data_IF_178157376028
#
_entry.id   IF_178157376028
#
_cell.length_a   1.000
_cell.length_b   1.000
_cell.length_c   1.000
_cell.angle_alpha   90.00
_cell.angle_beta   90.00
_cell.angle_gamma   90.00
#
_symmetry.space_group_name_H-M   'P 1'
#
loop_
_entity.id
_entity.type
_entity.pdbx_description
1 polymer ?
#
# COMPACT_ATOMS: atom_id res chain seq x y z
N UNK A 1 -60.65 -39.40 -23.19
CA UNK A 1 -60.19 -39.46 -22.30
C UNK A 1 -59.02 -39.69 -22.32
N UNK A 2 -58.59 -40.85 -22.86
CA UNK A 2 -56.95 -41.36 -23.07
C UNK A 2 -56.05 -39.98 -23.75
N UNK A 3 -56.69 -39.70 -24.55
CA UNK A 3 -55.80 -38.66 -25.77
C UNK A 3 -55.30 -37.45 -24.65
N UNK A 4 -56.40 -36.79 -24.11
CA UNK A 4 -56.31 -35.61 -23.16
C UNK A 4 -55.54 -35.72 -22.35
N UNK A 5 -55.26 -37.53 -21.32
CA UNK A 5 -54.29 -37.44 -20.51
C UNK A 5 -52.70 -37.74 -21.43
N UNK A 6 -52.95 -38.16 -22.36
CA UNK A 6 -51.20 -38.47 -23.29
C UNK A 6 -50.95 -37.06 -23.20
N UNK A 7 -51.51 -35.94 -23.98
CA UNK A 7 -51.46 -34.45 -24.31
C UNK A 7 -50.84 -33.70 -23.31
N UNK A 8 -51.50 -34.06 -22.10
CA UNK A 8 -51.70 -33.49 -20.55
C UNK A 8 -50.22 -33.88 -20.33
N UNK A 9 -49.72 -35.53 -20.31
CA UNK A 9 -48.19 -35.55 -19.75
C UNK A 9 -47.19 -35.27 -20.53
N UNK A 10 -47.26 -35.17 -22.21
CA UNK A 10 -46.61 -35.05 -23.04
C UNK A 10 -46.09 -33.34 -22.85
N UNK A 11 -47.13 -32.60 -22.17
CA UNK A 11 -47.26 -30.75 -21.92
C UNK A 11 -46.39 -30.63 -20.97
N UNK A 12 -46.76 -31.34 -19.66
CA UNK A 12 -45.78 -31.84 -18.46
C UNK A 12 -44.61 -32.11 -18.38
N UNK A 13 -44.04 -32.98 -19.67
CA UNK A 13 -42.50 -33.69 -19.84
C UNK A 13 -41.61 -32.37 -20.68
N UNK A 14 -42.53 -31.88 -21.27
CA UNK A 14 -42.23 -30.45 -21.75
C UNK A 14 -41.94 -29.33 -21.12
N UNK A 15 -42.59 -29.00 -20.18
CA UNK A 15 -41.95 -27.82 -18.98
C UNK A 15 -41.35 -28.34 -18.20
N UNK A 16 -41.06 -29.36 -17.70
CA UNK A 16 -39.70 -30.03 -16.90
C UNK A 16 -38.34 -30.02 -17.41
N UNK A 17 -38.51 -30.39 -18.84
CA UNK A 17 -37.37 -30.29 -19.69
C UNK A 17 -37.05 -29.12 -20.12
N UNK A 18 -37.74 -27.81 -20.38
CA UNK A 18 -37.56 -26.54 -20.07
C UNK A 18 -37.20 -26.05 -18.56
N UNK A 19 -37.74 -26.65 -17.91
CA UNK A 19 -37.31 -25.93 -16.65
C UNK A 19 -35.67 -26.20 -16.30
N UNK A 20 -35.61 -27.71 -16.65
CA UNK A 20 -34.09 -28.07 -15.94
C UNK A 20 -33.25 -27.31 -16.78
N UNK A 21 -33.36 -26.91 -18.41
CA UNK A 21 -32.64 -26.25 -19.15
C UNK A 21 -32.10 -24.90 -18.70
N UNK A 22 -33.26 -24.19 -18.36
CA UNK A 22 -33.16 -22.97 -17.37
C UNK A 22 -32.28 -23.24 -16.74
N UNK A 23 -32.18 -24.05 -15.43
CA UNK A 23 -31.77 -23.93 -14.38
C UNK A 23 -29.92 -24.69 -14.79
N UNK A 24 -29.78 -25.31 -16.06
CA UNK A 24 -28.68 -25.94 -16.29
C UNK A 24 -27.89 -24.66 -16.96
N UNK A 25 -28.37 -23.85 -18.12
CA UNK A 25 -27.83 -22.76 -18.52
C UNK A 25 -28.37 -21.39 -16.80
N UNK A 26 -28.45 -21.29 -16.30
CA UNK A 26 -28.29 -20.96 -15.01
C UNK A 26 -26.74 -20.86 -13.79
N UNK A 27 -27.14 -22.48 -13.61
CA UNK A 27 -25.86 -23.11 -13.27
C UNK A 27 -24.53 -22.63 -14.12
N UNK A 28 -24.82 -23.26 -15.36
CA UNK A 28 -23.43 -22.69 -16.50
C UNK A 28 -23.30 -21.42 -16.60
N UNK A 29 -24.19 -20.27 -16.38
CA UNK A 29 -23.75 -19.04 -16.33
C UNK A 29 -23.13 -18.52 -15.05
N UNK A 30 -23.69 -18.98 -13.89
CA UNK A 30 -23.11 -19.18 -12.59
C UNK A 30 -21.49 -19.85 -12.36
N UNK A 31 -21.70 -20.75 -13.21
CA UNK A 31 -20.46 -21.15 -13.54
C UNK A 31 -19.31 -20.82 -14.11
N UNK A 32 -19.66 -19.99 -15.42
CA UNK A 32 -18.75 -19.53 -15.67
C UNK A 32 -18.62 -17.71 -15.34
N UNK A 33 -19.36 -17.40 -14.66
CA UNK A 33 -18.62 -16.42 -13.98
C UNK A 33 -17.69 -16.42 -12.82
N UNK A 34 -17.99 -18.32 -12.01
CA UNK A 34 -17.01 -18.37 -10.80
C UNK A 34 -15.80 -18.12 -11.41
N UNK A 35 -15.43 -18.35 -12.68
CA UNK A 35 -13.92 -18.79 -13.18
C UNK A 35 -13.45 -17.59 -13.88
N UNK A 36 -13.94 -16.50 -14.30
CA UNK A 36 -13.33 -15.31 -14.79
C UNK A 36 -13.08 -14.56 -13.83
N UNK A 37 -11.34 -13.94 -13.94
CA UNK A 37 -10.95 -13.22 -12.99
C UNK A 37 -11.30 -11.89 -13.34
N UNK A 38 -11.87 -10.80 -12.25
CA UNK A 38 -12.30 -9.34 -12.32
C UNK A 38 -11.01 -8.22 -13.19
N UNK A 39 -11.11 -8.07 -14.05
CA UNK A 39 -10.53 -7.18 -15.06
C UNK A 39 -10.24 -5.90 -14.21
N UNK A 40 -11.03 -5.20 -13.80
CA UNK A 40 -10.91 -4.11 -12.96
C UNK A 40 -10.25 -3.67 -11.99
N UNK A 41 -9.98 -5.11 -11.34
CA UNK A 41 -8.74 -5.45 -9.66
C UNK A 41 -7.72 -5.25 -10.69
N UNK A 42 -7.29 -6.42 -11.88
CA UNK A 42 -6.49 -6.04 -12.45
C UNK A 42 -5.91 -4.92 -13.06
N UNK A 43 -6.67 -4.18 -13.36
CA UNK A 43 -6.23 -3.20 -14.10
C UNK A 43 -6.02 -2.00 -13.28
N UNK A 44 -7.00 -1.82 -11.77
CA UNK A 44 -6.41 -1.01 -10.50
C UNK A 44 -4.91 -1.63 -10.34
N UNK A 45 -4.43 -2.75 -10.01
CA UNK A 45 -3.74 -3.02 -9.41
C UNK A 45 -2.22 -2.62 -10.65
N UNK A 46 -2.22 -2.86 -11.68
CA UNK A 46 -1.58 -2.17 -12.73
C UNK A 46 -1.56 -0.62 -12.89
N UNK A 47 -2.73 0.17 -12.55
CA UNK A 47 -2.73 1.70 -12.34
C UNK A 47 -1.89 1.86 -11.29
N UNK A 48 -1.68 1.31 -10.05
CA UNK A 48 -0.49 1.09 -8.99
C UNK A 48 0.51 1.13 -9.34
N UNK A 49 0.94 -0.20 -9.75
CA UNK A 49 2.58 -0.17 -10.07
C UNK A 49 2.51 0.70 -11.67
N UNK A 50 1.88 1.22 -12.66
CA UNK A 50 2.30 2.47 -13.03
C UNK A 50 2.55 3.25 -12.67
N UNK A 51 2.10 3.94 -11.46
CA UNK A 51 1.73 4.76 -10.49
C UNK A 51 3.24 5.47 -9.81
N UNK A 52 3.30 4.17 -9.20
CA UNK A 52 4.90 3.89 -8.30
C UNK A 52 5.96 3.90 -9.27
N UNK A 53 6.40 3.24 -10.45
CA UNK A 53 7.07 3.74 -11.72
C UNK A 53 7.31 5.10 -11.51
N UNK A 54 6.11 5.77 -12.78
CA UNK A 54 6.01 7.03 -12.82
C UNK A 54 6.68 7.97 -12.20
N UNK A 55 5.85 7.85 -10.28
CA UNK A 55 6.61 8.83 -9.83
C UNK A 55 8.27 8.55 -9.25
N UNK A 56 8.43 7.23 -9.33
CA UNK A 56 9.94 7.18 -8.86
C UNK A 56 10.79 7.64 -10.04
N UNK A 57 10.51 7.84 -11.32
CA UNK A 57 11.12 8.32 -12.31
C UNK A 57 10.99 9.74 -12.37
N UNK A 58 9.95 10.28 -12.32
CA UNK A 58 9.38 11.89 -12.50
C UNK A 58 9.42 12.90 -11.46
N UNK A 59 10.02 11.99 -10.34
CA UNK A 59 9.73 12.55 -9.07
C UNK A 59 11.06 13.59 -8.82
N UNK A 60 11.78 12.97 -9.28
CA UNK A 60 13.17 14.31 -9.69
C UNK A 60 12.87 15.41 -10.29
N UNK A 61 12.53 15.63 -11.29
CA UNK A 61 11.95 16.63 -11.76
C UNK A 61 11.15 17.50 -11.58
N UNK A 62 9.96 16.81 -11.35
CA UNK A 62 8.88 17.52 -10.73
C UNK A 62 8.26 17.45 -8.99
N UNK A 63 8.72 18.37 -8.30
CA UNK A 63 8.34 17.93 -6.82
C UNK A 63 7.21 18.18 -6.30
N UNK A 64 5.94 18.36 -7.23
CA UNK A 64 4.85 17.96 -6.85
C UNK A 64 4.74 16.71 -6.86
N UNK A 65 4.89 15.91 -7.64
CA UNK A 65 4.81 14.18 -8.44
C UNK A 65 5.64 13.88 -7.21
N UNK A 66 6.80 13.92 -6.65
CA UNK A 66 7.56 13.53 -5.44
C UNK A 66 6.16 13.54 -4.06
N UNK A 67 7.25 12.74 -3.01
CA UNK A 67 6.60 12.69 -1.75
C UNK A 67 6.54 13.94 -1.13
N UNK A 68 5.84 14.09 -0.10
CA UNK A 68 5.86 15.56 0.87
C UNK A 68 6.78 15.28 1.65
N UNK A 69 7.41 16.41 2.00
CA UNK A 69 8.38 16.05 2.95
C UNK A 69 8.69 15.36 4.52
N UNK A 70 6.67 15.88 4.67
CA UNK A 70 6.46 15.51 6.38
C UNK A 70 4.92 15.50 6.02
N UNK A 71 4.45 16.78 6.41
CA UNK A 71 2.99 17.03 6.64
C UNK A 71 2.49 17.57 4.70
N UNK A 72 1.66 16.74 4.44
CA UNK A 72 0.61 17.44 3.20
C UNK A 72 0.35 15.83 2.33
N UNK A 73 0.14 15.96 1.34
CA UNK A 73 0.01 14.87 0.37
C UNK A 73 0.29 15.21 -1.30
N UNK A 74 1.08 14.45 -1.75
CA UNK A 74 1.81 14.79 -3.10
C UNK A 74 1.50 13.22 -4.10
N UNK A 75 1.08 13.47 -5.43
CA UNK A 75 0.84 11.90 -5.95
C UNK A 75 1.35 10.68 -5.32
N UNK A 76 2.65 10.80 -5.14
CA UNK A 76 3.62 9.61 -4.93
C UNK A 76 2.80 8.92 -3.88
N UNK A 77 2.50 9.46 -2.55
CA UNK A 77 1.94 9.16 -1.60
C UNK A 77 0.76 8.53 -1.73
N UNK A 78 -0.42 8.78 -2.95
CA UNK A 78 -1.12 7.50 -2.98
C UNK A 78 -0.99 6.28 -3.54
N UNK A 79 0.14 6.03 -3.88
CA UNK A 79 0.79 4.80 -4.36
C UNK A 79 0.82 3.59 -3.10
N UNK A 80 1.09 3.77 -2.18
CA UNK A 80 1.55 2.30 -1.23
C UNK A 80 -0.18 2.27 -0.88
N UNK A 81 -1.16 3.35 -0.24
CA UNK A 81 -2.70 3.23 0.08
C UNK A 81 -3.53 2.28 -1.26
N UNK A 82 -3.15 2.42 -2.25
CA UNK A 82 -3.66 1.82 -3.43
C UNK A 82 -3.54 0.42 -3.15
N UNK A 83 -2.30 0.08 -3.29
CA UNK A 83 -1.99 -1.03 -3.41
C UNK A 83 -2.34 -1.99 -1.98
N UNK A 84 -2.73 -1.26 -1.00
CA UNK A 84 -3.38 -1.78 0.59
C UNK A 84 -5.07 -2.55 0.47
N UNK A 85 -5.26 -1.33 -0.18
CA UNK A 85 -6.91 -1.60 -0.69
C UNK A 85 -6.86 -2.44 -1.47
N UNK A 86 -6.42 -2.74 -2.75
CA UNK A 86 -6.51 -3.39 -3.97
C UNK A 86 -6.22 -4.98 -3.15
N UNK A 87 -5.15 -5.15 -2.44
CA UNK A 87 -5.33 -6.37 -1.36
C UNK A 87 -6.19 -7.02 -1.18
N UNK A 88 -6.89 -5.71 -0.12
CA UNK A 88 -7.64 -6.18 0.64
C UNK A 88 -9.02 -6.62 -0.21
N UNK A 89 -9.56 -5.94 -1.52
CA UNK A 89 -10.51 -6.44 -2.28
C UNK A 89 -10.36 -7.65 -2.40
N UNK A 90 -8.87 -7.76 -2.62
CA UNK A 90 -8.54 -9.25 -3.66
C UNK A 90 -8.71 -10.28 -2.08
N UNK A 91 -8.58 -10.22 -1.10
CA UNK A 91 -8.93 -10.90 -0.34
C UNK A 91 -10.12 -11.53 -0.14
N UNK A 92 -11.37 -10.78 -0.27
CA UNK A 92 -12.76 -10.94 0.17
C UNK A 92 -13.33 -12.26 -1.32
N UNK A 93 -12.46 -12.15 -1.94
CA UNK A 93 -12.65 -12.81 -3.11
C UNK A 93 -12.07 -14.51 -2.87
N UNK A 94 -10.85 -14.33 -2.65
CA UNK A 94 -9.70 -15.83 -2.01
C UNK A 94 -10.79 -16.44 -0.99
N UNK A 95 -11.34 -16.09 0.04
CA UNK A 95 -11.72 -16.22 0.75
C UNK A 95 -13.62 -16.74 1.14
N UNK A 96 -13.82 -15.86 0.32
CA UNK A 96 -15.14 -16.21 -0.26
C UNK A 96 -16.06 -17.69 0.51
N UNK A 97 -15.56 -18.43 0.30
CA UNK A 97 -16.01 -20.18 0.72
C UNK A 97 -14.70 -20.84 1.12
N UNK A 98 -14.16 -20.18 2.39
CA UNK A 98 -13.86 -21.36 3.25
C UNK A 98 -14.01 -22.29 3.95
N UNK A 99 -13.89 -23.85 3.71
CA UNK A 99 -14.00 -25.12 4.17
C UNK A 99 -13.57 -25.51 5.32
N UNK A 100 -12.62 -25.09 5.34
CA UNK A 100 -11.18 -25.43 6.61
C UNK A 100 -10.55 -24.16 7.10
N UNK A 101 -10.91 -23.78 7.79
CA UNK A 101 -9.98 -22.22 8.74
C UNK A 101 -8.71 -22.02 8.76
N UNK A 102 -8.46 -23.45 9.11
CA UNK A 102 -6.74 -23.72 10.31
C UNK A 102 -5.83 -23.89 8.60
N UNK A 103 -6.56 -24.67 7.66
CA UNK A 103 -5.54 -25.01 6.44
C UNK A 103 -5.66 -23.84 5.42
N UNK A 104 -6.92 -22.67 5.69
CA UNK A 104 -6.79 -21.55 4.72
C UNK A 104 -5.93 -20.13 5.81
N UNK A 105 -5.42 -20.39 7.20
CA UNK A 105 -4.75 -19.37 8.00
C UNK A 105 -3.41 -19.71 7.58
N UNK A 106 -3.42 -21.64 7.27
CA UNK A 106 -1.74 -21.57 7.12
C UNK A 106 -1.14 -21.38 5.62
N UNK A 107 -2.21 -21.28 4.73
CA UNK A 107 -1.63 -20.68 3.16
C UNK A 107 -1.52 -19.43 3.11
N UNK A 108 -2.26 -18.69 4.02
CA UNK A 108 -2.10 -16.74 4.48
C UNK A 108 -0.93 -16.64 5.05
N UNK A 109 -0.30 -17.43 6.26
CA UNK A 109 0.94 -17.11 6.70
C UNK A 109 1.70 -17.49 6.12
N UNK A 110 2.15 -18.56 5.34
CA UNK A 110 2.84 -18.83 4.43
C UNK A 110 3.18 -17.97 3.40
N UNK A 111 1.77 -16.95 2.62
CA UNK A 111 2.35 -16.08 1.51
C UNK A 111 2.98 -15.06 2.38
N UNK A 112 1.92 -14.62 3.62
CA UNK A 112 2.54 -13.84 4.22
C UNK A 112 4.56 -13.55 4.45
N UNK A 113 4.65 -15.14 4.79
CA UNK A 113 6.04 -14.89 4.98
C UNK A 113 6.76 -15.15 3.82
N UNK A 114 6.45 -15.94 2.36
CA UNK A 114 7.27 -15.17 1.31
C UNK A 114 7.33 -13.71 1.29
N UNK A 115 6.34 -13.05 0.59
CA UNK A 115 6.39 -11.72 0.94
C UNK A 115 7.38 -10.82 1.72
N UNK A 116 7.45 -11.49 2.98
CA UNK A 116 8.14 -10.33 3.80
C UNK A 116 9.65 -10.72 3.46
N UNK A 117 10.26 -12.56 3.81
CA UNK A 117 11.48 -12.89 3.26
C UNK A 117 11.94 -12.00 1.70
N UNK A 118 11.16 -12.02 0.67
CA UNK A 118 11.11 -11.62 -0.36
C UNK A 118 11.48 -10.09 -0.85
N UNK A 119 10.54 -9.22 0.74
CA UNK A 119 10.85 -7.69 1.44
C UNK A 119 12.44 -7.52 2.03
N UNK A 120 13.02 -8.22 2.70
CA UNK A 120 14.33 -8.45 3.17
C UNK A 120 15.31 -8.46 2.05
N UNK A 121 14.66 -9.74 1.57
CA UNK A 121 15.47 -10.19 -0.02
C UNK A 121 16.26 -8.58 -0.61
N UNK A 122 14.94 -8.21 -1.00
CA UNK A 122 15.19 -6.97 -2.25
C UNK A 122 15.85 -5.75 -1.12
N UNK A 123 15.32 -5.57 0.41
CA UNK A 123 15.94 -4.37 0.93
C UNK A 123 17.29 -4.10 1.43
N UNK A 124 17.40 -5.62 2.32
CA UNK A 124 19.21 -5.69 2.50
C UNK A 124 20.30 -5.29 1.55
N UNK A 125 20.02 -4.61 0.75
CA UNK A 125 21.18 -4.12 -0.09
C UNK A 125 21.97 -5.32 -1.29
N UNK A 126 21.26 -6.68 -1.43
CA UNK A 126 22.00 -7.20 -2.23
C UNK A 126 22.62 -6.30 -3.73
N UNK A 127 21.66 -5.86 -4.12
CA UNK A 127 22.39 -4.61 -5.23
C UNK A 127 22.26 -3.41 -4.72
N UNK A 128 24.00 -3.37 -4.38
CA UNK A 128 24.13 -1.57 -4.40
C UNK A 128 24.78 -1.33 -5.61
N UNK A 129 23.89 -0.30 -5.70
CA UNK A 129 24.07 0.72 -7.06
C UNK A 129 25.06 0.40 -7.76
N UNK A 130 24.64 0.99 -9.20
CA UNK A 130 25.75 0.97 -10.46
C UNK A 130 26.69 1.06 -10.66
N UNK A 131 27.70 2.11 -9.15
CA UNK A 131 28.64 2.37 -9.30
C UNK A 131 29.42 1.83 -8.09
N UNK A 132 29.14 1.13 -7.38
CA UNK A 132 30.03 0.37 -6.35
C UNK A 132 29.81 -1.41 -6.98
N UNK A 133 30.70 -2.36 -7.05
CA UNK A 133 30.62 -3.15 -7.17
C UNK A 133 30.49 -4.33 -6.14
N UNK A 134 30.27 -3.82 -4.87
CA UNK A 134 30.30 -4.48 -3.37
C UNK A 134 29.05 -5.30 -3.14
N UNK A 135 29.34 -6.62 -3.52
CA UNK A 135 28.24 -7.52 -3.69
C UNK A 135 28.22 -8.08 -1.90
N UNK A 136 27.02 -8.00 -1.61
CA UNK A 136 27.17 -8.31 0.55
C UNK A 136 25.41 -7.72 0.90
N UNK A 137 25.40 -8.00 2.34
CA UNK A 137 24.45 -7.47 2.83
C UNK A 137 25.26 -7.19 4.50
N UNK A 138 25.01 -6.00 4.56
CA UNK A 138 25.34 -5.63 5.73
C UNK A 138 24.29 -6.08 6.90
N UNK A 139 24.81 -6.83 7.56
CA UNK A 139 23.80 -7.52 8.16
C UNK A 139 23.34 -6.32 9.97
N UNK A 140 24.41 -5.78 10.29
CA UNK A 140 24.32 -4.70 11.26
C UNK A 140 23.30 -3.47 10.74
N UNK A 141 23.19 -3.20 9.57
CA UNK A 141 22.35 -2.09 9.16
C UNK A 141 21.51 -2.48 8.34
N UNK A 142 20.84 -4.00 8.05
CA UNK A 142 19.78 -4.15 7.36
C UNK A 142 18.46 -3.99 7.41
N UNK A 143 17.77 -3.02 6.86
CA UNK A 143 16.34 -2.29 7.35
C UNK A 143 15.41 -3.54 7.07
N UNK A 144 14.92 -3.72 8.49
CA UNK A 144 13.54 -4.97 8.91
C UNK A 144 12.27 -4.82 7.96
N UNK A 145 12.09 -3.42 8.41
CA UNK A 145 10.61 -3.03 7.70
C UNK A 145 10.94 -1.79 6.48
N UNK A 146 9.76 -2.41 5.50
CA UNK A 146 9.72 -2.11 3.97
C UNK A 146 8.25 -2.08 3.82
N UNK A 147 8.08 -1.64 2.27
CA UNK A 147 6.95 -1.96 1.50
C UNK A 147 6.37 -3.16 1.42
N UNK A 148 7.21 -4.31 1.16
CA UNK A 148 6.53 -5.59 1.05
C UNK A 148 6.19 -6.31 2.25
N UNK A 149 6.94 -5.94 3.75
CA UNK A 149 7.21 -6.44 4.41
C UNK A 149 5.60 -5.28 5.35
N UNK A 150 4.81 -4.30 5.04
CA UNK A 150 4.15 -3.88 5.62
C UNK A 150 2.78 -3.87 5.25
N UNK A 151 3.10 -4.91 3.32
CA UNK A 151 1.80 -5.40 2.85
C UNK A 151 1.32 -6.54 3.59
N UNK A 152 2.75 -7.83 3.62
CA UNK A 152 2.82 -8.88 4.51
C UNK A 152 1.75 -8.72 5.90
N UNK A 153 1.64 -7.67 6.64
CA UNK A 153 1.35 -7.36 7.50
C UNK A 153 -0.01 -7.58 7.81
N UNK A 154 -0.60 -6.36 6.43
CA UNK A 154 -1.45 -5.89 6.15
C UNK A 154 -2.51 -6.85 5.45
N UNK A 155 -2.04 -7.47 4.74
CA UNK A 155 -2.52 -9.14 4.28
C UNK A 155 -2.36 -10.41 5.47
N UNK A 156 -1.78 -10.12 6.05
CA UNK A 156 -2.01 -11.02 6.60
C UNK A 156 -3.23 -10.99 7.95
N UNK A 157 -3.25 -9.88 8.74
CA UNK A 157 -4.07 -9.18 9.38
C UNK A 157 -5.38 -9.68 8.99
N UNK A 158 -5.56 -8.89 7.82
CA UNK A 158 -6.98 -8.94 7.27
C UNK A 158 -7.34 -9.89 6.54
N UNK A 159 -7.13 -10.61 6.46
CA UNK A 159 -6.34 -12.68 5.94
C UNK A 159 -7.17 -12.73 7.11
N UNK A 160 -6.68 -13.10 8.63
CA UNK A 160 -7.16 -13.70 9.75
C UNK A 160 -8.54 -12.97 9.84
N UNK A 161 -8.58 -11.64 9.86
CA UNK A 161 -9.96 -11.11 10.39
C UNK A 161 -11.23 -11.32 8.91
N UNK A 162 -10.81 -11.97 7.95
CA UNK A 162 -11.95 -12.51 6.89
C UNK A 162 -12.12 -13.92 7.38
N UNK A 163 -11.34 -14.71 8.00
CA UNK A 163 -11.29 -15.96 8.43
C UNK A 163 -12.18 -16.68 9.39
N UNK A 164 -11.83 -15.68 10.80
CA UNK A 164 -12.24 -15.92 12.08
C UNK A 164 -13.33 -14.97 12.42
N UNK A 165 -13.79 -13.58 12.09
CA UNK A 165 -14.70 -12.83 11.64
C UNK A 165 -15.89 -12.73 11.84
N UNK A 166 -16.18 -13.86 10.38
CA UNK A 166 -17.56 -13.50 9.79
C UNK A 166 -18.53 -14.29 10.71
N UNK A 167 -19.76 -13.65 11.05
CA UNK A 167 -20.52 -14.01 10.99
C UNK A 167 -21.94 -14.57 10.97
N UNK A 168 -21.61 -16.14 10.82
CA UNK A 168 -22.68 -16.64 9.28
C UNK A 168 -24.37 -16.72 9.98
N UNK A 169 -24.95 -15.85 9.88
CA UNK A 169 -26.24 -15.07 10.33
C UNK A 169 -26.63 -15.83 8.64
N UNK A 170 -27.79 -16.57 8.60
CA UNK A 170 -28.31 -17.20 7.76
C UNK A 170 -29.86 -16.08 7.07
N UNK A 171 -29.85 -14.84 7.98
CA UNK A 171 -31.12 -13.79 7.50
C UNK A 171 -30.47 -12.51 6.63
N UNK A 172 -31.39 -12.40 5.70
CA UNK A 172 -31.11 -11.58 4.52
C UNK A 172 -30.43 -9.85 5.50
N UNK A 173 -29.81 -10.30 6.07
CA UNK A 173 -29.13 -8.88 6.99
C UNK A 173 -28.11 -7.58 5.88
N UNK A 174 -28.50 -6.58 6.03
CA UNK A 174 -27.75 -5.84 5.33
C UNK A 174 -26.01 -5.84 5.44
N UNK A 175 -25.43 -5.87 4.15
CA UNK A 175 -24.02 -6.05 4.07
C UNK A 175 -22.99 -5.66 5.48
N UNK A 176 -23.45 -4.31 5.68
CA UNK A 176 -22.68 -3.46 6.98
C UNK A 176 -23.00 -4.62 8.66
N UNK A 177 -24.32 -5.18 8.59
CA UNK A 177 -24.37 -5.84 10.51
C UNK A 177 -23.86 -7.15 10.13
N UNK A 178 -23.15 -7.71 8.69
CA UNK A 178 -22.86 -8.99 8.94
C UNK A 178 -21.28 -9.26 9.29
N UNK A 179 -20.93 -7.45 8.56
CA UNK A 179 -19.34 -7.50 8.93
C UNK A 179 -19.01 -6.38 10.19
N UNK A 180 -20.04 -5.98 11.14
CA UNK A 180 -19.43 -5.27 12.28
C UNK A 180 -18.24 -5.58 12.87
N UNK A 181 -17.82 -6.75 13.05
CA UNK A 181 -16.79 -6.90 13.51
C UNK A 181 -15.56 -6.65 12.93
N UNK A 182 -15.17 -6.39 11.80
CA UNK A 182 -14.63 -6.06 10.92
C UNK A 182 -14.63 -4.38 11.19
N UNK A 183 -15.35 -3.38 11.08
CA UNK A 183 -15.51 -2.30 11.40
C UNK A 183 -14.90 -2.13 13.23
N UNK A 184 -15.65 -3.16 14.08
CA UNK A 184 -15.05 -2.65 15.20
C UNK A 184 -13.24 -2.88 15.32
N UNK A 185 -13.00 -3.95 14.55
CA UNK A 185 -11.26 -4.12 14.37
C UNK A 185 -10.75 -2.73 13.93
N UNK A 186 -11.37 -2.57 12.94
CA UNK A 186 -11.25 -0.87 12.29
C UNK A 186 -10.68 0.07 13.77
N UNK A 187 -11.62 0.15 14.43
CA UNK A 187 -11.43 1.09 15.19
C UNK A 187 -10.69 1.04 16.56
N UNK A 188 -10.45 -0.43 16.79
CA UNK A 188 -9.76 -0.90 17.95
C UNK A 188 -8.21 -0.58 17.41
N UNK A 189 -7.92 -0.70 15.96
CA UNK A 189 -6.53 -0.79 15.57
C UNK A 189 -6.39 0.70 15.11
N UNK A 190 -7.21 1.76 15.00
CA UNK A 190 -7.83 3.44 14.87
C UNK A 190 -7.21 3.89 16.48
N UNK A 191 -7.99 2.85 17.57
CA UNK A 191 -7.66 3.30 18.84
C UNK A 191 -6.41 3.20 19.86
N UNK A 192 -5.84 2.01 19.30
CA UNK A 192 -4.10 1.69 19.94
C UNK A 192 -3.14 2.90 18.47
N UNK A 193 -3.48 3.17 17.66
CA UNK A 193 -2.50 3.94 16.92
C UNK A 193 -2.81 5.23 17.78
N UNK A 194 -3.49 5.90 17.84
CA UNK A 194 -3.62 7.28 18.59
C UNK A 194 -3.25 7.61 19.99
N UNK A 195 -3.63 6.49 20.81
CA UNK A 195 -3.75 6.04 21.92
C UNK A 195 -1.67 5.92 22.04
N UNK A 196 -1.27 5.61 21.28
CA UNK A 196 0.53 5.07 21.41
C UNK A 196 0.75 6.62 20.66
N UNK A 197 0.58 6.72 19.85
CA UNK A 197 0.58 7.99 18.90
C UNK A 197 0.78 9.40 20.15
N UNK A 198 -0.21 9.89 20.56
CA UNK A 198 -0.35 10.52 21.17
C UNK A 198 0.19 10.28 22.70
N UNK A 199 -0.38 9.34 23.73
CA UNK A 199 0.23 8.97 24.60
C UNK A 199 1.29 8.69 25.44
N UNK A 200 2.67 8.37 24.11
CA UNK A 200 3.51 8.43 24.55
C UNK A 200 4.32 8.76 24.94
N UNK A 201 5.43 9.01 25.91
CA UNK A 201 6.44 10.22 26.30
C UNK A 201 7.64 9.99 25.60
N UNK A 202 8.14 10.65 24.88
CA UNK A 202 9.40 10.86 24.48
C UNK A 202 10.72 11.50 24.86
N UNK A 203 11.63 10.92 25.31
CA UNK A 203 13.03 11.47 25.93
C UNK A 203 13.87 11.68 25.05
N UNK A 204 14.66 12.67 25.91
CA UNK A 204 15.95 12.90 24.60
C UNK A 204 16.43 12.05 24.24
N UNK A 205 17.03 11.64 23.05
CA UNK A 205 18.01 10.43 22.45
C UNK A 205 19.09 11.16 21.64
N UNK A 206 19.88 9.92 21.46
CA UNK A 206 21.35 10.22 20.27
C UNK A 206 21.23 9.37 19.30
N UNK A 207 22.12 9.49 18.52
CA UNK A 207 22.61 8.73 17.19
C UNK A 207 24.16 9.13 17.10
N UNK A 208 24.75 7.97 16.21
CA UNK A 208 25.87 8.01 15.73
C UNK A 208 25.63 8.12 14.28
N UNK A 209 26.94 8.85 13.57
CA UNK A 209 26.88 8.72 12.16
C UNK A 209 28.76 8.57 11.90
N UNK A 210 28.78 8.04 11.33
CA UNK A 210 30.66 7.76 10.76
C UNK A 210 31.23 8.66 9.88
N UNK A 211 32.19 9.26 10.39
CA UNK A 211 33.27 10.24 10.02
C UNK A 211 33.06 10.51 8.20
N UNK A 212 33.30 9.38 7.47
CA UNK A 212 33.54 9.42 6.00
C UNK A 212 32.67 10.14 5.03
N UNK A 213 31.51 10.41 6.01
CA UNK A 213 30.49 11.25 5.40
C UNK A 213 30.64 12.43 4.57
N UNK A 214 31.75 13.58 5.53
CA UNK A 214 31.56 14.83 5.01
C UNK A 214 32.68 15.95 5.34
N UNK A 215 34.15 15.02 5.72
CA UNK A 215 35.26 16.00 6.15
C UNK A 215 36.73 15.52 5.93
N UNK A 216 37.59 15.93 5.40
CA UNK A 216 38.84 15.51 5.26
C UNK A 216 39.81 16.43 6.34
N UNK A 217 39.36 16.00 7.62
CA UNK A 217 40.79 16.49 8.51
C UNK A 217 40.40 15.88 9.80
N UNK A 218 41.10 15.00 10.07
CA UNK A 218 41.60 14.53 12.08
C UNK A 218 41.15 12.91 12.36
N UNK A 219 42.18 12.10 12.84
CA UNK A 219 41.92 10.50 13.01
C UNK A 219 41.41 10.47 14.22
N UNK A 220 40.83 11.17 15.41
CA UNK A 220 40.98 10.30 16.28
C UNK A 220 39.48 10.11 16.83
N UNK A 221 38.28 10.48 16.16
CA UNK A 221 37.28 10.15 16.68
C UNK A 221 36.30 9.66 15.48
N UNK A 222 36.37 8.40 15.50
CA UNK A 222 35.21 7.47 14.62
C UNK A 222 34.04 7.99 14.24
N UNK A 223 33.19 8.83 15.09
CA UNK A 223 31.70 9.29 14.77
C UNK A 223 31.40 10.45 15.14
N UNK A 224 30.32 11.21 14.74
CA UNK A 224 29.70 12.56 15.45
C UNK A 224 28.66 11.96 16.19
N UNK A 225 28.34 12.18 17.36
CA UNK A 225 27.33 12.40 17.68
C UNK A 225 26.43 13.20 17.82
N UNK A 226 25.19 13.12 17.41
CA UNK A 226 24.26 14.25 17.32
C UNK A 226 23.00 13.68 18.70
N UNK A 227 22.45 14.96 19.65
CA UNK A 227 21.53 14.62 20.13
C UNK A 227 20.33 15.40 20.32
N UNK A 228 19.49 14.91 20.53
CA UNK A 228 17.96 15.39 19.49
C UNK A 228 17.33 15.85 21.03
N UNK A 229 16.34 17.16 21.13
CA UNK A 229 15.79 16.86 22.42
C UNK A 229 14.51 17.23 22.06
N UNK A 230 13.92 15.91 22.78
CA UNK A 230 12.65 16.32 22.79
C UNK A 230 11.77 16.73 23.86
N UNK A 231 11.55 15.42 24.72
CA UNK A 231 11.19 15.90 26.73
C UNK A 231 9.63 16.16 26.07
N UNK A 232 8.65 15.61 25.11
CA UNK A 232 7.71 15.79 24.99
C UNK A 232 6.56 15.07 24.97
N UNK A 233 5.55 14.68 24.51
CA UNK A 233 3.86 14.02 24.55
C UNK A 233 3.35 14.68 23.35
N UNK A 234 3.10 13.67 22.22
CA UNK A 234 1.94 13.89 20.96
C UNK A 234 2.50 14.96 20.08
N UNK A 235 3.94 14.85 20.10
CA UNK A 235 4.60 16.01 18.97
C UNK A 235 4.58 14.74 17.86
N UNK A 236 3.83 15.47 16.46
CA UNK A 236 3.92 15.34 15.20
C UNK A 236 5.08 15.74 14.53
N UNK A 237 6.15 15.93 15.27
CA UNK A 237 7.06 16.70 14.26
C UNK A 237 8.31 15.26 13.79
N UNK A 238 9.22 15.89 12.86
CA UNK A 238 10.27 14.50 12.53
C UNK A 238 10.95 14.06 13.69
N UNK A 239 11.02 15.15 14.61
CA UNK A 239 12.55 14.70 15.49
C UNK A 239 11.64 13.37 16.12
N UNK A 240 10.27 13.91 17.47
CA UNK A 240 10.32 14.05 18.25
C UNK A 240 8.78 12.98 18.51
N UNK A 241 7.97 12.20 17.62
CA UNK A 241 7.41 11.41 17.23
C UNK A 241 7.45 10.45 18.25
N UNK A 242 6.23 10.10 18.67
CA UNK A 242 5.99 8.66 19.32
C UNK A 242 6.09 6.89 18.25
N UNK A 243 6.04 7.60 16.94
CA UNK A 243 6.22 6.43 16.28
C UNK A 243 7.49 6.12 15.70
N UNK A 244 8.46 7.09 15.82
CA UNK A 244 9.93 7.10 15.29
C UNK A 244 10.84 6.28 16.58
N UNK A 245 10.01 6.98 17.66
CA UNK A 245 11.02 6.26 18.78
C UNK A 245 10.72 4.54 19.31
N UNK A 246 9.23 4.44 18.82
CA UNK A 246 9.14 2.48 18.84
C UNK A 246 9.71 2.08 18.10
N UNK A 247 10.15 2.39 16.71
CA UNK A 247 10.99 1.79 15.88
C UNK A 247 12.09 2.14 16.43
N UNK A 248 12.72 2.73 17.03
CA UNK A 248 14.27 3.43 17.11
C UNK A 248 14.01 1.94 18.66
N UNK A 249 13.45 1.61 19.44
CA UNK A 249 13.71 0.91 20.36
C UNK A 249 13.46 -0.44 20.20
N UNK A 250 12.67 -1.14 19.43
CA UNK A 250 12.26 -2.56 18.71
C UNK A 250 13.38 -2.64 17.67
N UNK A 251 13.21 -1.90 16.61
CA UNK A 251 14.32 -2.05 15.22
C UNK A 251 15.73 -1.92 15.61
N UNK A 252 15.89 -1.14 16.09
CA UNK A 252 17.29 -0.04 16.44
C UNK A 252 17.48 0.82 15.41
N UNK A 253 18.14 1.71 15.99
CA UNK A 253 18.75 3.14 15.05
C UNK A 253 19.37 2.26 13.68
N UNK A 254 20.42 1.56 13.83
CA UNK A 254 21.07 1.26 12.52
C UNK A 254 20.58 0.63 11.24
N UNK A 255 18.93 -0.08 11.82
CA UNK A 255 18.56 -0.90 11.32
C UNK A 255 17.17 -0.06 9.77
N UNK A 256 16.90 1.51 10.55
CA UNK A 256 15.92 2.47 10.10
C UNK A 256 16.51 3.21 8.81
N UNK A 257 15.62 3.26 8.71
CA UNK A 257 15.92 3.95 6.44
C UNK A 257 17.03 4.97 7.47
N UNK A 258 18.08 5.57 6.26
CA UNK A 258 19.07 6.33 6.58
C UNK A 258 18.95 7.61 5.53
N UNK A 259 17.78 7.54 4.68
CA UNK A 259 17.44 8.46 3.87
C UNK A 259 16.34 9.14 3.78
N UNK A 260 15.54 9.65 5.19
CA UNK A 260 14.09 9.99 5.07
C UNK A 260 14.11 11.24 4.27
N UNK A 261 12.46 11.00 3.94
CA UNK A 261 11.71 12.60 3.09
C UNK A 261 12.20 13.37 3.92
N UNK A 262 12.25 14.04 4.99
CA UNK A 262 11.57 15.31 5.45
C UNK A 262 13.22 15.93 5.69
N UNK A 263 14.30 15.13 5.05
CA UNK A 263 15.53 16.12 5.11
C UNK A 263 15.21 16.78 3.66
N UNK A 264 14.37 16.52 2.95
CA UNK A 264 13.86 17.57 1.67
C UNK A 264 13.27 19.04 2.71
N UNK A 265 13.14 19.15 4.13
CA UNK A 265 12.33 20.17 4.23
C UNK A 265 13.07 21.55 4.10
N UNK A 266 12.87 22.40 4.32
CA UNK A 266 13.60 23.56 4.06
C UNK A 266 14.80 24.03 5.22
N UNK A 267 14.30 23.43 6.41
CA UNK A 267 14.76 23.78 7.79
C UNK A 267 15.96 22.86 7.69
N UNK A 268 16.23 21.66 6.77
CA UNK A 268 17.49 20.96 6.32
C UNK A 268 17.81 21.35 5.15
N UNK A 269 17.40 21.83 4.09
CA UNK A 269 17.58 22.46 2.71
C UNK A 269 18.58 23.75 2.73
N UNK A 270 19.93 23.99 3.34
CA UNK A 270 20.46 24.99 3.13
C UNK A 270 20.71 25.57 1.87
N UNK A 271 20.04 26.68 1.44
CA UNK A 271 20.50 27.51 0.35
C UNK A 271 21.56 27.99 0.58
N UNK A 272 22.97 27.97 0.76
CA UNK A 272 23.98 28.74 0.55
C UNK A 272 25.37 28.02 0.80
N UNK A 273 26.03 28.13 -0.23
CA UNK A 273 27.33 27.70 -0.33
C UNK A 273 28.33 28.31 1.51
N UNK A 274 27.88 27.75 2.42
CA UNK A 274 29.23 27.67 3.57
C UNK A 274 28.43 26.84 4.53
N UNK A 275 29.42 26.23 4.82
CA UNK A 275 29.61 24.94 5.59
C UNK A 275 30.06 25.71 7.19
N UNK A 276 28.92 26.16 7.46
CA UNK A 276 29.16 26.42 9.31
C UNK A 276 28.40 25.07 9.64
N UNK A 277 28.56 23.97 10.53
CA UNK A 277 28.70 23.21 11.61
C UNK A 277 27.54 23.80 12.40
N UNK A 278 26.67 24.77 12.15
CA UNK A 278 26.03 24.98 13.48
C UNK A 278 23.94 25.60 13.14
N UNK A 279 24.18 25.76 12.11
CA UNK A 279 22.49 26.24 11.45
C UNK A 279 21.50 25.13 11.25
N UNK A 280 21.25 23.76 10.90
CA UNK A 280 20.85 22.62 10.89
C UNK A 280 20.72 22.29 11.84
N UNK A 281 19.11 21.73 12.09
CA UNK A 281 18.87 21.08 13.63
C UNK A 281 19.44 19.54 13.25
N UNK A 282 19.85 18.98 14.72
CA UNK A 282 20.47 18.01 14.35
C UNK A 282 19.88 16.67 13.99
N UNK A 283 18.31 16.60 14.10
CA UNK A 283 16.88 15.39 13.94
C UNK A 283 17.18 15.52 12.24
N UNK A 284 18.10 16.85 11.00
CA UNK A 284 17.82 16.19 10.05
C UNK A 284 18.90 15.42 8.93
N UNK A 285 19.68 14.66 9.91
CA UNK A 285 20.34 13.62 9.63
C UNK A 285 19.74 12.53 10.33
N UNK A 286 19.07 12.34 11.20
CA UNK A 286 18.33 10.99 11.79
C UNK A 286 18.13 10.17 11.13
N UNK A 287 18.24 9.17 11.16
CA UNK A 287 17.40 7.99 10.60
C UNK A 287 15.75 7.83 10.73
N UNK A 288 14.93 7.39 10.14
CA UNK A 288 13.60 7.19 10.22
C UNK A 288 13.11 6.18 9.28
N UNK A 289 11.88 5.77 9.32
CA UNK A 289 11.48 4.69 8.49
C UNK A 289 9.78 5.19 8.72
N UNK A 290 9.28 5.24 7.60
CA UNK A 290 8.13 5.70 7.45
C UNK A 290 6.65 4.30 7.72
N UNK A 291 7.83 3.16 6.84
CA UNK A 291 6.92 1.98 7.02
C UNK A 291 7.46 1.56 8.09
N UNK A 292 7.18 1.95 9.08
CA UNK A 292 7.79 1.19 10.59
C UNK A 292 6.63 0.57 11.64
N UNK A 293 6.65 0.27 12.58
CA UNK A 293 5.24 -0.70 13.04
C UNK A 293 4.39 0.06 13.45
N UNK A 294 4.36 1.35 13.66
CA UNK A 294 2.75 2.06 14.41
C UNK A 294 2.20 2.25 12.85
N UNK A 295 2.91 2.27 11.87
CA UNK A 295 2.52 3.05 10.57
C UNK A 295 1.61 1.29 9.72
N UNK A 296 2.71 0.20 10.25
CA UNK A 296 1.91 -1.03 9.76
C UNK A 296 0.30 -1.00 9.93
N UNK A 297 0.19 -0.40 11.79
CA UNK A 297 -1.22 -1.03 11.89
C UNK A 297 -2.35 -0.43 10.97
N UNK A 298 -1.92 0.74 10.47
CA UNK A 298 -3.47 1.68 10.08
C UNK A 298 -2.86 1.48 8.29
N UNK A 299 -2.13 1.08 8.12
CA UNK A 299 -2.06 0.28 6.97
C UNK A 299 -2.78 -1.29 6.79
N UNK A 300 -2.63 -2.19 7.88
CA UNK A 300 -4.03 -3.22 7.88
C UNK A 300 -5.09 -2.84 7.98
N UNK A 301 -5.41 -1.67 8.49
CA UNK A 301 -7.05 -0.96 8.11
C UNK A 301 -7.33 -0.39 7.08
N UNK A 302 -6.31 0.11 6.19
CA UNK A 302 -6.50 0.15 4.72
C UNK A 302 -6.48 -1.23 3.55
N UNK A 303 -6.32 -2.09 4.24
CA UNK A 303 -6.63 -3.51 3.74
C UNK A 303 -7.89 -4.06 4.23
N UNK A 304 -8.24 -3.89 5.68
CA UNK A 304 -9.48 -4.51 5.88
C UNK A 304 -10.73 -3.52 5.25
N UNK A 305 -10.18 -2.04 5.12
CA UNK A 305 -11.29 -1.11 4.33
C UNK A 305 -11.68 -1.62 2.81
N UNK A 306 -10.18 -2.34 2.30
CA UNK A 306 -10.32 -2.71 0.90
C UNK A 306 -11.24 -3.86 0.95
N UNK A 307 -11.06 -5.02 1.93
CA UNK A 307 -11.59 -5.92 2.04
C UNK A 307 -13.09 -5.99 2.17
N UNK A 308 -13.54 -4.77 2.68
CA UNK A 308 -15.28 -4.22 2.63
C UNK A 308 -15.94 -4.44 1.50
N UNK A 309 -15.32 -3.62 0.23
CA UNK A 309 -15.04 -3.33 -0.63
C UNK A 309 -15.64 -4.54 -1.80
N UNK A 310 -14.68 -5.60 -1.28
CA UNK A 310 -14.82 -6.80 -2.03
C UNK A 310 -15.78 -7.62 -1.40
N UNK A 311 -16.26 -7.38 -0.55
CA UNK A 311 -17.69 -7.89 0.41
C UNK A 311 -18.87 -7.62 -0.28
N UNK A 312 -18.59 -6.44 -0.34
CA UNK A 312 -19.88 -5.83 -1.49
C UNK A 312 -20.01 -6.28 -2.80
N UNK A 313 -18.71 -6.35 -3.65
CA UNK A 313 -18.55 -6.98 -4.97
C UNK A 313 -18.95 -8.60 -4.69
N UNK A 314 -18.71 -9.48 -3.31
CA UNK A 314 -18.99 -10.92 -3.13
C UNK A 314 -20.63 -10.97 -3.77
N UNK A 315 -21.77 -10.14 -2.71
CA UNK A 315 -22.69 -10.87 -1.59
C UNK A 315 -23.67 -9.71 -3.01
N UNK A 316 -23.42 -8.80 -2.89
CA UNK A 316 -24.23 -7.60 -4.57
C UNK A 316 -24.15 -8.29 -5.34
N UNK A 317 -24.97 -8.99 -6.18
CA UNK A 317 -25.11 -9.15 -7.71
C UNK A 317 -25.26 -7.56 -8.81
N UNK A 318 -26.28 -6.88 -8.37
CA UNK A 318 -26.77 -5.84 -9.22
C UNK A 318 -25.34 -4.58 -9.24
N UNK A 319 -25.27 -4.46 -10.54
CA UNK A 319 -24.01 -2.99 -10.69
C UNK A 319 -24.52 -1.66 -10.03
N UNK A 320 -25.64 -1.00 -9.85
CA UNK A 320 -26.10 -0.03 -9.31
C UNK A 320 -25.83 -0.44 -7.83
N UNK A 321 -26.41 -1.50 -7.50
CA UNK A 321 -26.45 -1.43 -5.88
C UNK A 321 -24.96 -1.60 -5.00
N UNK A 322 -23.81 -2.14 -5.96
CA UNK A 322 -22.87 -2.25 -6.07
C UNK A 322 -21.92 -0.83 -5.49
N UNK A 323 -22.53 -0.03 -6.96
CA UNK A 323 -21.49 1.57 -6.78
C UNK A 323 -22.04 2.13 -5.70
N UNK A 324 -23.39 2.40 -5.68
CA UNK A 324 -24.38 3.48 -4.50
C UNK A 324 -22.95 2.67 -3.26
N UNK A 325 -23.35 1.35 -2.59
CA UNK A 325 -22.45 1.62 -1.51
C UNK A 325 -20.93 1.61 -1.77
N UNK A 326 -20.31 1.56 -2.65
CA UNK A 326 -18.47 2.16 -2.33
C UNK A 326 -18.71 3.55 -2.35
N UNK A 327 -19.55 4.14 -3.29
CA UNK A 327 -19.16 5.51 -3.28
C UNK A 327 -20.00 6.14 -1.53
N UNK A 328 -21.13 5.62 -1.13
CA UNK A 328 -21.24 5.84 0.32
C UNK A 328 -20.43 5.73 1.33
N UNK A 329 -19.55 4.03 0.95
CA UNK A 329 -18.38 4.53 1.49
C UNK A 329 -17.49 5.34 1.50
N UNK A 330 -17.00 5.45 0.50
CA UNK A 330 -15.85 6.55 0.01
C UNK A 330 -16.02 8.02 0.01
N UNK A 331 -17.32 8.54 0.36
CA UNK A 331 -17.72 9.65 0.44
C UNK A 331 -17.69 10.10 2.23
N UNK A 332 -18.51 9.19 2.97
CA UNK A 332 -17.89 8.72 4.13
C UNK A 332 -16.93 8.95 5.18
N UNK A 333 -16.02 8.17 4.17
CA UNK A 333 -14.73 8.05 4.82
C UNK A 333 -14.10 8.99 4.19
N UNK A 334 -14.30 9.80 3.54
CA UNK A 334 -13.60 11.43 2.84
C UNK A 334 -14.00 12.24 3.71
N UNK A 335 -15.47 12.35 3.92
CA UNK A 335 -15.80 13.40 4.78
C UNK A 335 -14.99 13.61 6.17
N UNK A 336 -15.36 12.02 7.09
CA UNK A 336 -14.76 12.15 8.23
C UNK A 336 -12.96 12.08 8.15
N UNK A 337 -12.18 12.20 7.25
CA UNK A 337 -10.80 12.50 7.02
C UNK A 337 -10.72 13.81 6.90
N UNK A 338 -11.76 14.65 6.10
CA UNK A 338 -11.65 15.87 5.92
C UNK A 338 -11.74 16.79 7.48
N UNK A 339 -12.92 16.43 8.32
CA UNK A 339 -13.11 16.57 9.59
C UNK A 339 -12.32 16.23 9.96
N UNK A 340 -11.05 15.40 10.70
CA UNK A 340 -10.13 15.36 11.51
C UNK A 340 -9.26 15.90 11.04
N UNK A 341 -8.93 16.34 9.53
CA UNK A 341 -7.96 17.65 9.39
C UNK A 341 -8.60 18.41 9.65
N UNK A 342 -9.29 19.26 9.54
CA UNK A 342 -9.88 20.17 9.84
C UNK A 342 -10.49 20.57 10.86
N UNK A 343 -10.75 19.86 11.56
CA UNK A 343 -11.70 20.14 13.14
C UNK A 343 -11.03 20.60 14.32
N UNK A 344 -10.11 21.50 13.84
CA UNK A 344 -10.11 22.60 14.87
C UNK A 344 -10.95 23.08 16.25
N UNK A 345 -11.71 21.75 16.52
CA UNK A 345 -12.78 22.20 17.66
C UNK A 345 -11.86 21.93 19.06
N UNK A 346 -11.65 23.49 19.44
CA UNK A 346 -10.88 24.22 20.55
C UNK A 346 -10.30 23.82 21.40
N UNK A 347 -10.27 22.22 21.50
CA UNK A 347 -9.42 21.58 22.67
C UNK A 347 -8.03 20.64 22.16
N UNK A 348 -8.54 20.56 20.83
CA UNK A 348 -7.34 19.56 19.97
C UNK A 348 -7.06 20.36 18.57
N UNK A 349 -5.70 20.14 18.21
CA UNK A 349 -5.05 21.02 17.03
C UNK A 349 -5.49 19.40 16.10
N UNK A 350 -5.76 19.91 14.67
CA UNK A 350 -5.90 19.00 13.67
C UNK A 350 -5.21 18.20 13.30
N UNK A 351 -5.80 16.23 13.32
CA UNK A 351 -4.70 15.70 12.73
C UNK A 351 -4.37 16.11 10.82
N UNK A 352 -2.99 16.24 11.26
CA UNK A 352 -2.27 16.76 9.81
C UNK A 352 -2.24 15.64 9.55
N UNK A 353 -2.17 15.39 7.70
CA UNK A 353 -2.50 14.81 6.46
C UNK A 353 -0.74 14.67 6.29
N UNK A 354 0.01 13.19 7.09
CA UNK A 354 0.92 12.63 7.52
C UNK A 354 1.64 11.26 6.85
N UNK A 355 2.00 10.81 6.00
CA UNK A 355 2.34 9.66 5.36
C UNK A 355 3.38 9.26 5.73
N UNK A 356 4.59 9.63 6.50
CA UNK A 356 5.39 8.83 7.30
C UNK A 356 5.30 8.68 8.59
N UNK A 357 3.71 8.96 9.02
CA UNK A 357 3.24 8.48 10.59
C UNK A 357 1.81 7.78 9.93
N UNK A 358 1.78 7.63 8.86
CA UNK A 358 0.56 6.86 8.50
C UNK A 358 -0.85 7.50 9.01
N UNK A 359 -1.22 8.70 9.23
CA UNK A 359 -1.70 9.73 10.23
C UNK A 359 -3.27 9.08 10.10
N UNK A 360 -4.23 8.74 10.77
CA UNK A 360 -5.39 8.44 10.32
C UNK A 360 -6.19 8.89 9.60
N UNK A 361 -6.11 10.69 9.46
CA UNK A 361 -6.49 11.40 8.51
C UNK A 361 -6.59 10.95 7.23
N UNK A 362 -4.73 10.94 6.90
CA UNK A 362 -3.74 10.61 6.01
C UNK A 362 -4.82 9.06 5.24
N UNK A 363 -5.13 8.28 6.16
CA UNK A 363 -5.56 6.63 5.68
C UNK A 363 -7.00 7.03 5.61
N UNK A 364 -7.55 7.81 5.91
CA UNK A 364 -8.98 7.90 5.62
C UNK A 364 -9.11 8.59 3.97
N UNK A 365 -8.76 9.78 3.99
CA UNK A 365 -8.58 10.29 2.80
C UNK A 365 -7.99 9.24 1.90
N UNK A 366 -7.06 8.75 1.87
CA UNK A 366 -6.44 7.82 0.62
C UNK A 366 -7.31 6.81 0.48
N UNK A 367 -7.59 6.00 1.53
CA UNK A 367 -8.40 4.88 1.23
C UNK A 367 -10.20 5.46 0.40
N UNK A 368 -10.59 6.93 0.55
CA UNK A 368 -11.82 7.24 0.03
C UNK A 368 -11.73 7.31 -1.20
N UNK A 369 -9.98 7.74 -1.80
CA UNK A 369 -9.47 8.34 -2.67
C UNK A 369 -9.65 7.11 -3.68
N UNK A 370 -8.91 5.88 -3.11
CA UNK A 370 -9.30 4.68 -3.52
C UNK A 370 -10.28 3.90 -4.12
N UNK A 371 -11.13 4.18 -2.70
CA UNK A 371 -12.76 3.72 -3.70
C UNK A 371 -13.18 4.11 -4.74
N UNK A 372 -13.27 5.18 -5.05
CA UNK A 372 -13.75 6.34 -5.87
C UNK A 372 -12.75 5.81 -6.95
N UNK A 373 -11.76 5.67 -7.38
CA UNK A 373 -10.71 5.20 -8.63
C UNK A 373 -11.25 3.97 -8.77
N UNK A 374 -11.49 2.81 -7.72
CA UNK A 374 -11.71 1.62 -8.04
C UNK A 374 -13.26 1.78 -8.86
N UNK A 375 -13.98 2.34 -8.40
CA UNK A 375 -15.17 2.40 -8.79
C UNK A 375 -15.63 3.31 -10.36
N UNK A 376 -14.62 4.19 -10.14
CA UNK A 376 -14.05 4.46 -11.98
C UNK A 376 -13.38 3.29 -12.85
N UNK A 377 -12.72 2.81 -12.45
CA UNK A 377 -12.22 1.75 -12.99
C UNK A 377 -13.42 0.42 -13.29
N UNK A 378 -14.46 0.51 -12.35
CA UNK A 378 -15.13 -1.08 -12.62
C UNK A 378 -16.18 -0.27 -13.69
N UNK A 379 -16.67 0.88 -13.23
CA UNK A 379 -17.37 1.38 -14.20
C UNK A 379 -16.93 1.58 -15.79
N UNK A 380 -15.79 1.63 -16.17
CA UNK A 380 -14.85 1.80 -17.40
C UNK A 380 -14.86 0.39 -17.75
N UNK A 381 -14.33 -0.68 -17.36
CA UNK A 381 -13.44 -1.57 -17.72
C UNK A 381 -14.97 -2.92 -17.45
N UNK A 382 -15.77 -2.94 -16.31
CA UNK A 382 -16.25 -3.82 -15.96
C UNK A 382 -18.32 -3.58 -16.99
N UNK A 383 -18.50 -2.38 -16.42
CA UNK A 383 -20.34 -1.83 -17.58
C UNK A 383 -19.82 -1.66 -18.87
N UNK A 384 -18.71 -0.60 -18.69
CA UNK A 384 -18.50 -0.01 -20.17
C UNK A 384 -18.00 -1.14 -21.54
N UNK A 385 -17.24 -1.66 -20.50
CA UNK A 385 -16.49 -2.53 -21.60
C UNK A 385 -15.11 -2.10 -21.96
N UNK A 386 -14.46 -1.09 -22.38
CA UNK A 386 -13.39 -0.57 -22.75
C UNK A 386 -12.14 -1.41 -22.21
N UNK A 387 -11.99 -2.38 -22.52
CA UNK A 387 -10.99 -3.52 -22.17
C UNK A 387 -10.01 -3.16 -23.27
N UNK A 388 -9.70 -2.76 -24.26
CA UNK A 388 -9.11 -2.42 -25.27
C UNK A 388 -8.00 -1.28 -24.85
N UNK A 389 -8.53 -0.21 -23.95
CA UNK A 389 -8.24 0.79 -23.30
C UNK A 389 -7.25 0.64 -22.53
N UNK A 390 -7.84 -0.78 -21.34
CA UNK A 390 -7.08 -0.61 -20.43
C UNK A 390 -5.86 -2.08 -20.72
N UNK A 391 -5.78 -2.59 -21.86
CA UNK A 391 -5.11 -3.51 -21.94
C UNK A 391 -3.87 -4.12 -21.46
N UNK A 392 -3.12 -2.68 -21.39
CA UNK A 392 -1.74 -2.99 -20.25
C UNK A 392 -1.56 -2.19 -19.07
N UNK A 393 -2.79 -2.15 -18.34
CA UNK A 393 -2.56 -1.54 -17.46
C UNK A 393 -3.31 -3.47 -16.58
N UNK A 394 -4.33 -3.92 -17.13
CA UNK A 394 -4.54 -4.94 -16.90
C UNK A 394 -3.58 -6.18 -17.16
N UNK A 395 -2.52 -6.10 -18.02
CA UNK A 395 -1.54 -6.74 -18.04
C UNK A 395 -0.42 -6.71 -17.03
N UNK A 396 -0.29 -5.35 -16.44
CA UNK A 396 0.81 -4.97 -15.44
C UNK A 396 0.18 -5.17 -13.85
N UNK A 397 -1.16 -5.18 -14.14
CA UNK A 397 -1.63 -5.81 -12.91
C UNK A 397 -1.62 -7.52 -12.48
N UNK A 398 -1.55 -7.98 -13.97
CA UNK A 398 -1.20 -9.65 -13.51
C UNK A 398 -0.09 -10.28 -13.54
N UNK A 399 1.00 -9.00 -13.27
CA UNK A 399 2.48 -9.51 -12.88
C UNK A 399 2.79 -8.41 -12.49
N UNK A 400 2.16 -7.81 -11.83
CA UNK A 400 2.52 -6.48 -10.52
C UNK A 400 3.82 -6.93 -9.61
N UNK A 401 3.98 -8.20 -9.02
CA UNK A 401 5.24 -8.37 -7.97
C UNK A 401 6.51 -8.84 -8.71
N UNK A 402 6.34 -9.60 -10.00
CA UNK A 402 7.25 -9.16 -11.15
C UNK A 402 7.96 -8.06 -11.37
N UNK A 403 7.18 -7.08 -11.70
CA UNK A 403 7.29 -5.45 -11.88
C UNK A 403 7.82 -5.01 -10.75
N UNK A 404 7.50 -4.74 -9.65
CA UNK A 404 8.05 -4.42 -8.36
C UNK A 404 9.06 -5.10 -8.27
N UNK A 405 9.78 -6.05 -8.55
CA UNK A 405 10.56 -6.64 -7.67
C UNK A 405 12.08 -6.36 -9.14
N UNK A 406 11.47 -6.34 -10.34
CA UNK A 406 12.28 -5.70 -11.42
C UNK A 406 12.96 -4.26 -10.79
N UNK A 407 11.69 -3.19 -10.75
CA UNK A 407 11.99 -1.85 -10.41
C UNK A 407 12.87 -1.55 -9.63
N UNK A 408 12.32 -2.24 -8.17
CA UNK A 408 13.17 -2.06 -7.16
C UNK A 408 14.51 -2.57 -7.06
N UNK A 409 14.91 -3.47 -7.54
CA UNK A 409 16.40 -4.03 -7.76
C UNK A 409 16.82 -3.28 -8.29
N UNK A 410 16.48 -2.38 -8.97
CA UNK A 410 17.20 -1.61 -10.04
C UNK A 410 17.64 -2.64 -11.29
N UNK A 411 17.25 -4.03 -11.11
CA UNK A 411 17.89 -4.72 -12.58
C UNK A 411 17.49 -4.52 -13.73
N UNK A 412 15.98 -3.59 -13.94
CA UNK A 412 15.44 -3.09 -14.86
C UNK A 412 16.63 -2.33 -15.29
N UNK A 413 17.50 -1.48 -14.27
CA UNK A 413 17.89 -0.12 -15.21
C UNK A 413 19.76 -0.72 -15.44
N UNK A 414 19.91 -1.88 -14.86
CA UNK A 414 21.21 -2.52 -14.72
C UNK A 414 21.21 -3.18 -15.96
N UNK A 415 20.18 -4.06 -16.57
CA UNK A 415 19.97 -4.51 -18.24
C UNK A 415 20.19 -3.90 -18.99
N UNK A 416 19.50 -2.45 -18.94
CA UNK A 416 19.38 -1.37 -19.73
C UNK A 416 20.56 -0.90 -20.17
N UNK A 417 21.27 -0.47 -19.06
CA UNK A 417 22.41 0.23 -19.11
C UNK A 417 23.68 -0.65 -19.04
N UNK A 418 23.71 -2.02 -18.71
CA UNK A 418 24.60 -3.01 -18.97
C UNK A 418 24.88 -3.12 -20.68
N UNK A 419 23.94 -3.03 -21.23
CA UNK A 419 24.49 -3.45 -22.73
C UNK A 419 24.74 -2.32 -23.36
N UNK A 420 26.41 -2.18 -23.68
CA UNK A 420 26.90 -1.60 -24.37
C UNK A 420 27.95 -2.00 -25.90
N UNK A 421 28.13 -1.26 -26.50
CA UNK A 421 28.69 -1.35 -27.59
C UNK A 421 30.18 -0.80 -28.03
N UNK A 422 30.89 -1.68 -27.23
CA UNK A 422 32.57 -1.44 -27.31
C UNK A 422 33.05 -0.42 -26.71
N UNK A 423 32.17 0.35 -25.72
CA UNK A 423 32.86 1.61 -24.58
C UNK A 423 31.45 1.53 -23.45
N UNK A 424 31.48 1.87 -22.28
CA UNK A 424 30.57 2.20 -21.69
C UNK A 424 30.06 3.01 -21.40
N UNK A 425 30.06 4.18 -22.60
CA UNK A 425 29.85 5.71 -23.27
C UNK A 425 28.80 5.11 -24.18
N UNK A 426 28.81 4.01 -24.98
CA UNK A 426 28.10 3.76 -25.77
C UNK A 426 26.84 2.81 -25.24
N UNK A 427 26.11 3.45 -24.49
CA UNK A 427 24.99 2.23 -23.86
C UNK A 427 23.66 2.59 -24.96
N UNK A 428 22.89 1.66 -24.83
CA UNK A 428 21.78 2.02 -25.51
C UNK A 428 20.96 3.31 -25.36
N UNK A 429 21.19 3.52 -23.61
CA UNK A 429 20.39 5.00 -23.65
C UNK A 429 20.92 6.35 -24.19
N UNK A 430 22.09 6.21 -23.90
CA UNK A 430 22.92 7.54 -24.55
C UNK A 430 23.09 7.56 -26.11
N UNK A 431 22.62 6.72 -27.20
CA UNK A 431 22.55 6.33 -28.33
C UNK A 431 20.78 6.72 -28.06
N UNK A 432 19.69 6.38 -27.99
CA UNK A 432 18.64 6.95 -27.75
C UNK A 432 18.26 8.85 -27.22
N UNK A 433 18.95 9.06 -26.33
CA UNK A 433 19.41 10.61 -25.96
C UNK A 433 19.97 11.38 -27.15
N UNK A 434 21.25 10.76 -27.66
CA UNK A 434 21.89 12.05 -28.23
C UNK A 434 21.09 11.70 -29.71
N UNK A 435 19.97 10.55 -30.23
CA UNK A 435 19.26 10.56 -31.42
C UNK A 435 17.79 11.67 -30.97
N UNK A 436 17.24 11.57 -29.99
CA UNK A 436 15.98 12.64 -29.77
C UNK A 436 15.76 13.45 -28.57
N UNK A 437 16.73 13.77 -28.06
CA UNK A 437 16.68 15.22 -26.82
C UNK A 437 17.99 16.08 -27.67
N UNK A 438 18.88 15.70 -28.43
CA UNK A 438 20.05 16.74 -29.07
C UNK A 438 19.40 17.12 -30.60
N UNK A 439 18.44 16.92 -30.96
CA UNK A 439 17.98 17.31 -31.91
C UNK A 439 16.81 18.83 -31.69
#
# INVERSE_FOLDING_TARGET
>A
MADYLQLRNEVELQLEQQQQQQQDESKKKKMKRGNTRLASLDVFRGLSVFLMIFVDYAGAILPSISHSPWNGVHLADFVMPFFLFIVGVSLALVYKNVQNKVKATYKAVIRATQLFLLGIFLQGGYFHGITSLTFGVDMESIRWLGILQRIALGYVIAALCEIWLPCRTRLEITTSEKYYMNWCVILALCIIHSGLLYGLYVSDWEFRLPYSAYSMLSPHDSHIVYMVKCAVRGDLGPACNAAGMIDRYILGVDHLYKKPVYRNLKECSSSGYSHVSGSQPPWCFAPFDPEGILSSLTAAVTCIIGLHYGHVLVQIEDHKSRLYHWLLCSFSLFGLGLLLTYAVCSFFSGIPLNKSLYSISYMLLTSASAGITFCSIYVLVDIYGYKHLTFVLEWMGIHSLGIFVLVSSNLAVLAIHGFYWKSPDSNIINWIVTRFVKK
#
